data_IF_545011713338
#
_entry.id   IF_545011713338
#
_cell.length_a   1.000
_cell.length_b   1.000
_cell.length_c   1.000
_cell.angle_alpha   90.00
_cell.angle_beta   90.00
_cell.angle_gamma   90.00
#
_symmetry.space_group_name_H-M   'P 1'
#
loop_
_entity.id
_entity.type
_entity.pdbx_description
1 polymer ?
#
# COMPACT_ATOMS: atom_id res chain seq x y z
N UNK A 1 -19.55 -1.83 0.88
CA UNK A 1 -19.53 -3.15 1.05
C UNK A 1 -19.12 -3.42 2.93
N UNK A 2 -18.78 -4.24 3.39
CA UNK A 2 -18.61 -4.55 4.43
C UNK A 2 -17.26 -4.71 4.99
N UNK A 3 -16.98 -3.84 5.98
CA UNK A 3 -15.90 -3.29 6.61
C UNK A 3 -14.66 -4.92 7.43
N UNK A 4 -13.92 -4.80 6.79
CA UNK A 4 -12.69 -6.09 7.10
C UNK A 4 -11.54 -6.04 7.71
N UNK A 5 -11.17 -6.59 8.71
CA UNK A 5 -10.20 -6.38 9.80
C UNK A 5 -9.34 -7.93 9.37
N UNK A 6 -7.87 -8.09 9.99
CA UNK A 6 -7.05 -8.85 9.79
C UNK A 6 -5.72 -8.07 9.92
N UNK A 7 -4.96 -9.39 10.40
CA UNK A 7 -3.41 -8.70 10.29
C UNK A 7 -2.97 -9.43 9.04
N UNK A 8 -2.16 -8.80 8.89
CA UNK A 8 -0.87 -9.03 7.19
C UNK A 8 -0.56 -9.91 7.08
N UNK A 9 -0.65 -10.62 6.09
CA UNK A 9 0.21 -12.39 6.17
C UNK A 9 1.83 -12.02 5.27
N UNK A 10 2.16 -10.95 5.00
CA UNK A 10 3.20 -9.95 5.01
C UNK A 10 3.74 -9.88 6.34
N UNK A 11 3.59 -9.40 7.54
CA UNK A 11 3.83 -8.96 8.90
C UNK A 11 2.97 -8.77 9.74
N UNK A 12 2.90 -10.42 10.68
CA UNK A 12 1.63 -10.41 11.77
C UNK A 12 1.23 -10.11 12.38
N UNK A 13 2.33 -8.88 12.51
CA UNK A 13 1.86 -7.76 13.78
C UNK A 13 1.03 -6.37 13.39
N UNK A 14 1.42 -6.45 11.97
CA UNK A 14 0.47 -5.06 10.65
C UNK A 14 -1.12 -5.03 10.96
N UNK A 15 -2.06 -4.55 11.00
CA UNK A 15 -3.28 -4.28 11.62
C UNK A 15 -3.34 -3.90 9.71
N UNK A 16 -4.50 -4.51 9.38
CA UNK A 16 -5.25 -4.29 7.46
C UNK A 16 -6.65 -3.47 8.40
N UNK A 17 -6.82 -3.31 7.79
CA UNK A 17 -8.18 -2.41 7.86
C UNK A 17 -9.04 -2.06 6.37
N UNK A 18 -9.89 -2.78 5.78
CA UNK A 18 -10.34 -2.22 4.70
C UNK A 18 -11.93 -2.07 4.86
N UNK A 19 -11.96 -0.96 4.49
CA UNK A 19 -12.63 0.05 5.37
C UNK A 19 -14.17 -0.06 4.25
N UNK A 20 -15.13 -0.16 4.36
CA UNK A 20 -16.42 0.25 3.55
C UNK A 20 -17.08 1.24 4.64
N UNK A 21 -17.84 1.80 3.34
CA UNK A 21 -19.28 2.55 3.64
C UNK A 21 -19.95 2.49 5.08
N UNK A 22 -20.04 1.06 5.62
CA UNK A 22 -20.46 0.97 6.74
C UNK A 22 -20.15 0.99 7.91
N UNK A 23 -18.72 1.67 7.60
CA UNK A 23 -17.62 1.99 9.10
C UNK A 23 -18.10 3.89 9.09
N UNK A 24 -18.01 3.72 10.43
CA UNK A 24 -17.77 5.67 10.61
C UNK A 24 -16.35 6.45 10.14
N UNK A 25 -15.72 5.42 9.86
CA UNK A 25 -14.42 5.75 9.66
C UNK A 25 -14.03 6.02 7.96
N UNK A 26 -14.85 5.77 7.28
CA UNK A 26 -15.24 5.54 5.91
C UNK A 26 -14.80 7.49 5.54
N UNK A 27 -16.07 7.55 6.13
CA UNK A 27 -16.49 9.39 5.14
C UNK A 27 -15.05 10.44 6.28
N UNK A 28 -14.54 9.94 6.81
CA UNK A 28 -13.23 10.55 7.83
C UNK A 28 -12.52 10.36 6.85
N UNK A 29 -11.97 9.57 6.29
CA UNK A 29 -10.50 8.71 5.72
C UNK A 29 -10.76 9.34 4.30
N UNK A 30 -11.66 9.01 3.66
CA UNK A 30 -12.40 9.32 1.60
C UNK A 30 -11.11 10.17 1.83
N UNK A 31 -10.67 11.33 2.18
CA UNK A 31 -10.19 12.51 1.53
C UNK A 31 -8.64 11.84 1.50
N UNK A 32 -8.03 11.02 2.38
CA UNK A 32 -6.64 10.31 2.68
C UNK A 32 -6.22 9.61 2.13
N UNK A 33 -7.72 8.46 1.13
CA UNK A 33 -7.48 7.25 0.44
C UNK A 33 -7.76 8.35 -1.07
N UNK A 34 -7.95 9.27 -1.40
CA UNK A 34 -8.18 9.95 -2.45
C UNK A 34 -6.70 10.90 -2.51
N UNK A 35 -6.20 11.17 -1.71
CA UNK A 35 -4.99 11.54 -1.55
C UNK A 35 -3.37 10.52 -1.97
N UNK A 36 -4.07 9.66 -1.36
CA UNK A 36 -2.63 8.64 -1.10
C UNK A 36 -3.25 7.37 -2.30
N UNK A 37 -4.13 7.27 -3.13
CA UNK A 37 -3.91 6.39 -3.92
C UNK A 37 -4.55 4.82 -3.12
N UNK A 38 -5.95 4.64 -3.10
CA UNK A 38 -6.60 3.58 -2.33
C UNK A 38 -6.35 2.89 -1.21
N UNK A 39 -4.99 3.23 -0.71
CA UNK A 39 -4.51 2.74 0.92
C UNK A 39 -3.66 3.80 1.57
N UNK A 40 -3.40 3.84 2.82
CA UNK A 40 -2.31 4.50 3.45
C UNK A 40 -1.93 3.99 4.69
N UNK A 41 -0.79 3.70 5.01
CA UNK A 41 -0.14 3.05 6.41
C UNK A 41 0.13 4.42 7.43
N UNK A 42 -0.51 3.82 8.63
CA UNK A 42 -0.64 5.08 9.58
C UNK A 42 0.73 3.98 10.66
N UNK A 43 1.99 4.98 10.05
CA UNK A 43 3.07 3.78 10.80
C UNK A 43 2.94 3.83 12.39
N UNK A 44 3.02 5.11 13.33
CA UNK A 44 3.40 4.97 14.75
C UNK A 44 1.88 3.97 15.43
N UNK A 45 1.11 3.63 14.56
CA UNK A 45 -0.21 2.38 15.27
C UNK A 45 0.24 1.01 14.58
N UNK A 46 1.26 0.93 13.51
CA UNK A 46 1.24 -0.17 12.80
C UNK A 46 0.07 -0.80 12.09
N UNK A 47 -0.78 0.54 11.70
CA UNK A 47 -1.91 0.23 10.88
C UNK A 47 -2.27 0.50 9.01
N UNK A 48 -2.75 -0.80 8.53
CA UNK A 48 -2.44 -0.12 7.13
C UNK A 48 -4.04 0.03 6.96
N UNK A 49 -4.89 1.41 6.21
CA UNK A 49 -6.22 1.47 5.70
C UNK A 49 -6.12 1.44 4.09
N UNK A 50 -7.49 0.55 3.64
CA UNK A 50 -7.30 0.60 2.06
C UNK A 50 -9.16 0.56 2.24
N UNK A 51 -9.26 1.18 0.88
CA UNK A 51 -10.51 1.63 0.43
C UNK A 51 -11.56 1.01 -0.02
N UNK A 52 -12.30 -0.30 0.42
CA UNK A 52 -12.75 -1.17 0.44
C UNK A 52 -13.96 -0.90 -0.59
N UNK A 53 -14.71 0.45 -1.09
CA UNK A 53 -15.24 1.01 -2.04
C UNK A 53 -14.93 0.84 -3.35
N UNK A 54 -13.29 1.18 -3.48
CA UNK A 54 -12.68 1.10 -4.87
C UNK A 54 -12.73 -0.25 -5.49
N UNK A 55 -13.20 -0.73 -6.33
CA UNK A 55 -12.83 -1.87 -7.45
C UNK A 55 -12.02 -2.31 -7.45
N UNK A 56 -10.89 -3.12 -6.59
CA UNK A 56 -9.23 -3.72 -6.86
C UNK A 56 -9.65 -4.84 -7.21
N UNK A 57 -8.47 -5.65 -8.71
CA UNK A 57 -8.49 -6.64 -8.16
C UNK A 57 -7.96 -7.86 -7.08
N UNK A 58 -7.26 -8.76 -7.00
CA UNK A 58 -7.14 -9.46 -5.72
C UNK A 58 -5.62 -8.71 -6.15
N UNK A 59 -5.08 -9.05 -7.16
CA UNK A 59 -3.60 -8.61 -7.49
C UNK A 59 -3.11 -7.20 -7.12
N UNK A 60 -4.07 -6.15 -7.04
CA UNK A 60 -4.16 -5.37 -7.15
C UNK A 60 -4.12 -4.62 -5.21
N UNK A 61 -5.03 -5.38 -5.03
CA UNK A 61 -5.25 -5.55 -3.68
C UNK A 61 -4.11 -6.40 -2.48
N UNK A 62 -3.55 -6.94 -3.04
CA UNK A 62 -2.31 -7.28 -2.59
C UNK A 62 -0.89 -6.56 -2.76
N UNK A 63 -0.71 -5.82 -3.76
CA UNK A 63 -0.01 -5.07 -4.21
C UNK A 63 -0.03 -3.75 -3.16
N UNK A 64 -1.51 -3.36 -2.90
CA UNK A 64 -2.32 -2.05 -2.04
C UNK A 64 -1.11 -2.79 -0.55
N UNK A 65 -2.08 -3.27 -0.18
CA UNK A 65 -1.13 -4.07 1.38
C UNK A 65 0.18 -4.32 1.34
N UNK A 66 0.82 -4.78 0.05
CA UNK A 66 2.28 -5.07 0.40
C UNK A 66 2.87 -3.83 0.36
N UNK A 67 2.49 -2.65 -0.58
CA UNK A 67 3.11 -1.40 -0.62
C UNK A 67 2.77 -0.98 0.80
N UNK A 68 1.71 -0.59 1.64
CA UNK A 68 1.35 0.03 2.87
C UNK A 68 2.42 -0.81 4.04
N UNK A 69 2.47 -1.94 4.11
CA UNK A 69 3.07 -2.55 4.63
C UNK A 69 4.66 -2.34 4.53
N UNK A 70 5.20 -2.56 3.47
CA UNK A 70 6.45 -2.25 3.16
C UNK A 70 6.56 -0.43 4.19
N UNK A 71 5.84 0.67 3.62
CA UNK A 71 6.68 1.92 4.50
C UNK A 71 6.10 1.94 5.66
N UNK A 72 5.48 0.65 6.72
CA UNK A 72 5.15 0.99 8.02
C UNK A 72 6.98 -0.24 8.43
N UNK A 73 7.47 -1.25 7.44
CA UNK A 73 8.91 -2.11 7.45
C UNK A 73 9.73 -1.23 7.69
N UNK A 74 9.74 -0.53 6.58
CA UNK A 74 11.22 0.53 6.21
C UNK A 74 10.78 1.82 6.96
N UNK A 75 9.78 2.24 7.99
CA UNK A 75 9.46 3.04 9.04
C UNK A 75 9.78 4.56 8.53
N UNK A 76 9.02 4.37 7.44
CA UNK A 76 8.75 5.80 6.60
C UNK A 76 7.62 6.77 7.32
N UNK A 77 7.95 7.81 7.63
CA UNK A 77 6.95 8.78 7.85
C UNK A 77 5.77 9.07 6.83
N UNK A 78 4.77 10.08 7.66
CA UNK A 78 3.89 10.85 6.64
C UNK A 78 4.43 11.86 5.91
N UNK A 79 5.90 12.48 5.96
CA UNK A 79 6.26 13.68 5.18
C UNK A 79 7.43 12.76 4.23
N UNK A 80 6.52 11.56 3.49
CA UNK A 80 7.37 10.67 2.54
C UNK A 80 8.14 11.80 1.17
N UNK A 81 9.59 10.72 0.82
CA UNK A 81 9.63 11.94 -0.36
C UNK A 81 9.80 10.75 -1.65
N UNK A 82 10.13 10.93 -2.71
CA UNK A 82 9.73 9.91 -4.13
C UNK A 82 10.70 8.79 -3.97
N UNK A 83 11.83 8.58 -2.86
CA UNK A 83 12.68 7.47 -2.40
C UNK A 83 12.22 6.94 -1.67
N UNK A 84 10.95 7.14 -0.84
CA UNK A 84 10.25 6.31 -0.05
C UNK A 84 9.64 5.18 -1.05
N UNK A 85 8.96 6.16 -1.91
CA UNK A 85 7.36 5.32 -2.79
C UNK A 85 8.34 4.07 -3.78
N UNK A 86 9.45 4.93 -3.73
CA UNK A 86 10.25 3.86 -5.05
C UNK A 86 10.89 2.53 -3.87
N UNK A 87 11.22 2.67 -2.90
CA UNK A 87 11.62 2.15 -2.41
C UNK A 87 10.46 1.09 -1.32
N UNK A 88 9.13 1.54 -1.20
CA UNK A 88 7.92 0.56 -0.66
C UNK A 88 7.52 0.03 -2.19
N UNK A 89 7.62 0.57 -3.31
CA UNK A 89 7.13 -0.33 -4.39
C UNK A 89 8.12 -1.26 -4.73
N UNK A 90 9.91 -1.35 -4.28
CA UNK A 90 10.62 -2.36 -4.98
C UNK A 90 10.72 -3.65 -3.67
N UNK A 91 10.31 -2.78 -2.20
CA UNK A 91 9.80 -3.95 -1.14
C UNK A 91 8.95 -4.81 -1.38
N UNK A 92 7.71 -4.01 -1.88
CA UNK A 92 6.39 -4.56 -1.92
C UNK A 92 6.57 -5.96 -2.75
N UNK A 93 7.16 -5.84 -4.09
CA UNK A 93 7.76 -7.20 -4.61
C UNK A 93 8.23 -7.77 -3.94
N UNK A 94 9.38 -7.61 -2.86
CA UNK A 94 9.77 -8.90 -2.39
C UNK A 94 9.06 -9.28 -1.39
N UNK A 95 7.44 -8.26 -0.98
CA UNK A 95 7.15 -8.95 -0.29
C UNK A 95 6.16 -10.34 -0.69
N UNK A 96 5.46 -9.65 -1.80
CA UNK A 96 4.72 -10.90 -2.61
C UNK A 96 5.34 -11.88 -3.67
N UNK A 97 6.93 -11.89 -3.78
CA UNK A 97 7.51 -13.14 -4.54
C UNK A 97 7.91 -13.71 -3.13
N UNK A 98 7.71 -13.48 -1.71
CA UNK A 98 8.42 -14.30 -0.73
C UNK A 98 6.63 -15.24 -0.20
N UNK A 99 5.44 -14.59 -0.46
CA UNK A 99 4.32 -15.03 -0.09
C UNK A 99 4.36 -16.40 -1.73
N UNK A 100 4.70 -16.03 -2.54
CA UNK A 100 4.25 -16.78 -4.20
C UNK A 100 3.47 -15.85 -5.10
N UNK A 101 3.02 -14.73 -4.39
CA UNK A 101 2.15 -13.74 -5.59
C UNK A 101 2.97 -13.26 -6.59
N UNK A 102 3.31 -14.20 -7.33
CA UNK A 102 4.39 -13.99 -8.74
C UNK A 102 3.47 -12.91 -9.80
N UNK A 103 2.19 -12.61 -9.30
CA UNK A 103 1.00 -12.18 -10.82
C UNK A 103 1.12 -10.66 -10.04
N UNK A 104 0.88 -10.61 -8.63
CA UNK A 104 0.48 -9.68 -8.24
C UNK A 104 1.96 -9.07 -7.80
N UNK A 105 3.02 -9.68 -8.27
CA UNK A 105 4.50 -8.86 -7.98
C UNK A 105 5.22 -8.52 -9.22
N UNK A 106 4.31 -9.26 -10.81
CA UNK A 106 4.73 -8.82 -11.70
C UNK A 106 4.02 -7.64 -12.19
N UNK A 107 3.27 -7.53 -11.43
CA UNK A 107 2.20 -6.06 -11.66
C UNK A 107 2.98 -5.06 -11.59
N UNK A 108 3.25 -5.03 -10.18
CA UNK A 108 4.24 -3.74 -10.06
C UNK A 108 5.22 -3.78 -10.60
N UNK A 109 5.82 -4.97 -10.65
CA UNK A 109 7.32 -4.47 -11.84
C UNK A 109 6.77 -4.00 -13.44
N UNK A 110 6.10 -4.26 -13.69
CA UNK A 110 5.28 -3.68 -15.02
C UNK A 110 5.02 -1.95 -15.07
N UNK A 111 4.51 -1.73 -14.13
CA UNK A 111 3.81 -0.46 -13.33
C UNK A 111 4.65 0.34 -13.03
N UNK A 112 6.15 -0.09 -13.12
CA UNK A 112 7.17 0.60 -11.66
C UNK A 112 7.75 1.95 -12.57
N UNK A 113 8.14 1.26 -13.49
CA UNK A 113 8.49 2.52 -14.62
C UNK A 113 7.60 3.92 -14.91
N UNK A 114 6.70 3.87 -14.86
CA UNK A 114 5.52 4.54 -15.49
C UNK A 114 5.07 5.49 -14.12
N UNK A 115 5.53 4.52 -13.06
CA UNK A 115 5.03 5.01 -11.75
C UNK A 115 6.00 5.92 -11.09
N UNK A 116 7.14 5.73 -12.04
CA UNK A 116 8.32 6.31 -10.74
C UNK A 116 9.58 6.83 -11.87
N UNK A 117 9.82 6.78 -12.86
CA UNK A 117 10.38 7.22 -13.83
C UNK A 117 10.79 8.51 -13.67
N UNK A 118 9.65 9.37 -13.37
CA UNK A 118 10.00 11.01 -13.55
C UNK A 118 10.80 11.10 -12.19
N UNK A 119 10.70 10.77 -11.34
CA UNK A 119 11.07 10.98 -9.99
C UNK A 119 12.37 10.21 -9.83
N UNK A 120 12.56 9.06 -10.36
CA UNK A 120 13.82 8.45 -9.98
C UNK A 120 14.82 9.26 -10.88
N UNK A 121 14.34 10.15 -12.39
CA UNK A 121 15.34 11.10 -12.92
C UNK A 121 15.75 12.39 -12.32
N UNK A 122 14.46 12.60 -11.09
CA UNK A 122 14.66 13.51 -10.42
C UNK A 122 15.84 13.21 -8.99
N UNK A 123 15.77 12.29 -8.78
CA UNK A 123 16.58 11.94 -7.41
C UNK A 123 18.24 11.65 -8.18
N UNK A 124 18.26 11.19 -9.26
CA UNK A 124 19.61 10.64 -9.71
C UNK A 124 20.03 11.72 -10.99
N UNK A 125 19.36 12.52 -11.02
CA UNK A 125 20.12 13.67 -11.99
C UNK A 125 20.21 14.96 -11.13
#
# INVERSE_FOLDING_TARGET
MKTKTYFSEFRNDIAVAILGEDDYRYDVLKPLFEMCGFGFAETSSGCVFIDGEVKLTKDELRWVEAHEVAHIMLKHTKDRNPNDEIAADMFAVILLLDKGYTKAAQLVTDKFEERHKRKYYEINN
#
